data_IF_831237986321
#
_entry.id   IF_831237986321
#
_cell.length_a   1.000
_cell.length_b   1.000
_cell.length_c   1.000
_cell.angle_alpha   90.00
_cell.angle_beta   90.00
_cell.angle_gamma   90.00
#
_symmetry.space_group_name_H-M   'P 1'
#
loop_
_entity.id
_entity.type
_entity.pdbx_description
1 polymer ?
#
# COMPACT_ATOMS: atom_id res chain seq x y z
N UNK A 1 -10.54 -70.02 -18.44
CA UNK A 1 -10.67 -68.76 -17.87
C UNK A 1 -9.50 -68.01 -16.79
N UNK A 2 -8.71 -69.13 -16.17
CA UNK A 2 -7.36 -68.97 -15.60
C UNK A 2 -6.12 -68.13 -15.89
N UNK A 3 -6.51 -67.76 -17.57
CA UNK A 3 -5.18 -67.33 -17.95
C UNK A 3 -5.73 -66.16 -18.14
N UNK A 4 -6.75 -65.44 -18.55
CA UNK A 4 -7.30 -63.90 -18.38
C UNK A 4 -7.03 -63.18 -17.16
N UNK A 5 -7.19 -64.15 -16.27
CA UNK A 5 -6.91 -63.06 -15.24
C UNK A 5 -5.73 -62.90 -14.41
N UNK A 6 -4.84 -64.07 -15.39
CA UNK A 6 -3.54 -63.59 -14.76
C UNK A 6 -2.42 -62.71 -15.99
N UNK A 7 -3.00 -62.33 -16.96
CA UNK A 7 -2.61 -61.34 -17.62
C UNK A 7 -3.02 -59.88 -17.46
N UNK A 8 -4.61 -59.84 -16.60
CA UNK A 8 -5.23 -58.42 -16.15
C UNK A 8 -4.18 -58.34 -14.49
N UNK A 9 -4.12 -59.20 -14.23
CA UNK A 9 -2.76 -58.52 -12.73
C UNK A 9 -1.73 -58.37 -13.04
N UNK A 10 -1.02 -59.14 -14.09
CA UNK A 10 0.51 -58.71 -14.52
C UNK A 10 0.01 -57.16 -15.08
N UNK A 11 -0.55 -57.04 -16.27
CA UNK A 11 -1.11 -55.29 -16.41
C UNK A 11 -0.83 -54.41 -15.77
N UNK A 12 -2.02 -55.24 -14.60
CA UNK A 12 -2.06 -53.74 -13.47
C UNK A 12 -1.38 -53.65 -12.76
N UNK A 13 -0.08 -54.39 -12.21
CA UNK A 13 1.16 -54.55 -11.60
C UNK A 13 2.08 -53.73 -12.52
N UNK A 14 2.51 -53.74 -13.91
CA UNK A 14 3.18 -52.91 -14.74
C UNK A 14 2.19 -51.46 -15.02
N UNK A 15 1.15 -51.29 -14.79
CA UNK A 15 0.30 -49.99 -15.09
C UNK A 15 0.72 -49.33 -13.40
N UNK A 16 0.97 -49.68 -12.66
CA UNK A 16 1.35 -49.17 -10.68
C UNK A 16 2.49 -49.28 -11.05
N UNK A 17 4.07 -49.86 -11.84
CA UNK A 17 5.12 -49.38 -11.56
C UNK A 17 5.42 -48.44 -12.35
N UNK A 18 4.89 -48.01 -13.51
CA UNK A 18 4.64 -47.10 -14.19
C UNK A 18 4.00 -45.70 -13.66
N UNK A 19 3.18 -46.02 -13.05
CA UNK A 19 2.79 -44.67 -11.74
C UNK A 19 3.41 -44.81 -10.64
N UNK A 20 4.37 -45.38 -10.38
CA UNK A 20 5.55 -45.42 -9.38
C UNK A 20 7.06 -44.55 -9.61
N UNK A 21 7.04 -45.22 -11.25
CA UNK A 21 8.17 -44.08 -11.47
C UNK A 21 8.00 -42.86 -12.17
N UNK A 22 7.02 -42.06 -12.56
CA UNK A 22 6.41 -40.88 -12.81
C UNK A 22 6.67 -40.13 -11.72
N UNK A 23 6.80 -40.45 -10.37
CA UNK A 23 6.77 -39.37 -8.72
C UNK A 23 7.97 -39.59 -8.45
N UNK A 24 9.21 -39.82 -8.66
CA UNK A 24 10.21 -39.71 -8.04
C UNK A 24 10.95 -38.44 -8.63
N UNK A 25 10.52 -37.07 -7.73
CA UNK A 25 11.33 -35.56 -8.00
C UNK A 25 12.47 -36.26 -7.60
N UNK A 26 13.18 -36.41 -9.09
CA UNK A 26 14.91 -35.83 -9.12
C UNK A 26 15.33 -34.44 -8.89
N UNK A 27 15.74 -34.30 -7.73
CA UNK A 27 15.73 -33.12 -6.99
C UNK A 27 17.40 -32.88 -7.68
N UNK A 28 17.19 -32.49 -9.16
CA UNK A 28 18.08 -31.57 -9.97
C UNK A 28 19.24 -31.00 -9.04
N UNK A 29 20.19 -31.37 -8.00
CA UNK A 29 21.50 -30.64 -8.14
C UNK A 29 21.55 -29.89 -9.22
N UNK A 30 21.14 -28.50 -9.21
CA UNK A 30 21.67 -27.26 -10.02
C UNK A 30 23.21 -27.23 -10.70
N UNK A 31 23.72 -27.26 -11.61
CA UNK A 31 24.76 -27.07 -11.53
C UNK A 31 24.26 -25.92 -12.40
N UNK A 32 25.22 -24.58 -12.08
CA UNK A 32 25.22 -23.76 -12.81
C UNK A 32 25.28 -23.38 -14.00
N UNK A 33 24.76 -22.87 -14.83
CA UNK A 33 24.76 -22.50 -16.08
C UNK A 33 24.37 -20.90 -16.64
N UNK A 34 24.99 -20.05 -16.66
CA UNK A 34 24.68 -18.99 -17.05
C UNK A 34 23.40 -18.77 -18.38
N UNK A 35 22.73 -20.04 -18.53
CA UNK A 35 21.44 -19.93 -19.43
C UNK A 35 20.50 -20.28 -18.93
N UNK A 36 20.74 -20.33 -17.50
CA UNK A 36 19.41 -21.09 -16.22
C UNK A 36 18.22 -19.49 -16.39
N UNK A 37 17.07 -20.03 -17.01
CA UNK A 37 16.31 -18.94 -16.63
C UNK A 37 16.47 -18.46 -15.13
N UNK A 38 16.77 -17.33 -14.71
CA UNK A 38 16.68 -16.50 -13.41
C UNK A 38 15.13 -16.31 -13.19
N UNK A 39 15.24 -17.21 -11.53
CA UNK A 39 14.10 -17.14 -11.28
C UNK A 39 14.04 -15.71 -10.43
N UNK A 40 12.70 -15.39 -9.40
CA UNK A 40 12.53 -13.96 -9.34
C UNK A 40 13.65 -14.24 -7.82
N UNK A 41 13.53 -15.21 -7.15
CA UNK A 41 14.03 -14.99 -5.74
C UNK A 41 15.47 -15.96 -6.14
N UNK A 42 16.01 -16.06 -6.92
CA UNK A 42 17.00 -16.65 -7.57
C UNK A 42 18.47 -15.34 -8.18
N UNK A 43 17.47 -14.17 -8.28
CA UNK A 43 18.14 -13.36 -9.12
C UNK A 43 19.07 -12.87 -7.75
N UNK A 44 21.11 -12.46 -8.36
CA UNK A 44 21.86 -12.17 -6.82
C UNK A 44 21.36 -10.92 -6.12
N UNK A 45 22.28 -10.81 -5.40
CA UNK A 45 21.50 -9.68 -4.37
C UNK A 45 22.86 -8.85 -3.98
N UNK A 46 23.02 -7.74 -3.82
CA UNK A 46 24.41 -6.66 -3.82
C UNK A 46 25.59 -7.02 -2.82
N UNK A 47 25.14 -7.63 -1.90
CA UNK A 47 26.20 -8.37 -1.00
C UNK A 47 27.12 -9.59 -1.90
N UNK A 48 26.73 -10.04 -2.66
CA UNK A 48 27.10 -11.24 -3.46
C UNK A 48 28.00 -10.68 -4.57
N UNK A 49 29.86 -12.08 -4.04
CA UNK A 49 30.45 -11.48 -4.88
C UNK A 49 30.17 -10.77 -6.73
N UNK A 50 29.46 -11.97 -7.09
CA UNK A 50 29.04 -12.27 -8.19
C UNK A 50 27.90 -11.25 -8.70
N UNK A 51 27.54 -10.23 -7.66
CA UNK A 51 26.75 -9.24 -8.34
C UNK A 51 27.21 -8.41 -9.03
N UNK A 52 27.81 -7.89 -8.88
CA UNK A 52 28.71 -6.60 -9.86
C UNK A 52 28.84 -7.04 -10.80
N UNK A 53 29.12 -8.31 -11.65
CA UNK A 53 29.24 -8.87 -12.71
C UNK A 53 28.27 -9.33 -13.25
N UNK A 54 27.54 -9.67 -12.45
CA UNK A 54 25.59 -10.27 -13.03
C UNK A 54 25.48 -9.35 -13.82
N UNK A 55 25.16 -8.04 -12.59
CA UNK A 55 24.85 -6.96 -12.95
C UNK A 55 25.37 -5.84 -13.90
N UNK A 56 26.74 -6.56 -14.58
CA UNK A 56 27.51 -5.39 -15.47
C UNK A 56 27.99 -4.19 -14.71
N UNK A 57 27.64 -3.47 -13.71
CA UNK A 57 28.04 -2.25 -12.91
C UNK A 57 29.15 -1.89 -13.31
N UNK A 58 30.36 -2.55 -13.19
CA UNK A 58 31.67 -1.71 -14.19
C UNK A 58 31.82 -1.46 -15.43
N UNK A 59 30.88 -2.24 -16.31
CA UNK A 59 30.47 -1.66 -17.52
C UNK A 59 29.76 -0.03 -17.58
N UNK A 60 28.50 -0.34 -17.15
CA UNK A 60 27.95 0.64 -17.04
C UNK A 60 28.01 1.50 -15.74
N UNK A 61 28.66 1.70 -15.22
CA UNK A 61 29.12 2.47 -14.37
C UNK A 61 28.46 3.44 -13.46
N UNK A 62 27.26 2.75 -13.21
CA UNK A 62 25.91 3.05 -13.04
C UNK A 62 25.26 2.10 -11.75
N UNK A 63 25.14 2.72 -10.68
CA UNK A 63 24.73 1.64 -9.38
C UNK A 63 23.10 1.51 -9.37
N UNK A 64 22.62 2.13 -10.37
CA UNK A 64 21.00 1.79 -10.13
C UNK A 64 20.38 0.96 -11.51
N UNK A 65 21.34 0.54 -12.01
CA UNK A 65 20.98 -0.68 -13.28
C UNK A 65 21.34 -1.81 -13.13
N UNK A 66 20.44 -2.83 -13.24
CA UNK A 66 21.20 -4.18 -13.33
C UNK A 66 20.79 -4.75 -14.68
N UNK A 67 21.68 -4.83 -15.85
CA UNK A 67 21.79 -5.67 -17.19
C UNK A 67 22.66 -6.99 -16.99
N UNK A 68 22.04 -7.81 -16.89
CA UNK A 68 22.84 -9.62 -16.80
C UNK A 68 23.40 -9.98 -18.58
N UNK A 69 22.22 -9.41 -19.40
CA UNK A 69 22.44 -9.61 -20.56
C UNK A 69 23.43 -8.72 -21.33
N UNK A 70 24.03 -7.70 -20.90
CA UNK A 70 24.16 -6.43 -20.70
C UNK A 70 23.64 -5.84 -22.59
N UNK A 71 22.43 -5.64 -22.48
CA UNK A 71 21.34 -5.21 -23.58
C UNK A 71 21.51 -4.28 -23.90
N UNK A 72 21.61 -3.03 -22.63
CA UNK A 72 22.04 -2.00 -23.08
C UNK A 72 23.86 -1.50 -23.34
N UNK A 73 24.44 -0.38 -24.33
CA UNK A 73 25.36 -0.15 -24.27
C UNK A 73 25.76 1.00 -23.40
N UNK A 74 27.04 0.95 -22.88
CA UNK A 74 27.01 2.49 -22.08
C UNK A 74 26.79 3.95 -22.51
N UNK A 75 26.87 4.29 -23.31
CA UNK A 75 26.43 5.34 -23.95
C UNK A 75 24.80 5.46 -23.55
N UNK A 76 23.96 4.43 -24.28
CA UNK A 76 22.49 4.27 -23.76
C UNK A 76 22.11 4.16 -22.05
N UNK A 77 23.12 4.02 -21.20
CA UNK A 77 22.71 4.25 -20.10
C UNK A 77 23.73 5.36 -19.17
N UNK A 78 24.48 5.94 -20.29
CA UNK A 78 25.01 7.51 -19.90
C UNK A 78 23.47 8.57 -20.37
N UNK A 79 22.69 8.38 -21.35
CA UNK A 79 21.66 8.87 -21.89
C UNK A 79 20.40 8.57 -20.80
N UNK A 80 20.49 7.58 -20.22
CA UNK A 80 19.61 7.03 -19.48
C UNK A 80 19.73 8.43 -17.95
N UNK A 81 21.17 7.78 -17.82
CA UNK A 81 21.54 8.89 -16.57
C UNK A 81 20.80 10.08 -16.65
N UNK A 82 20.95 10.95 -17.68
CA UNK A 82 20.65 11.80 -17.73
C UNK A 82 19.53 12.31 -17.33
N UNK A 83 18.68 11.69 -17.66
CA UNK A 83 17.24 11.57 -17.27
C UNK A 83 16.69 11.55 -16.04
N UNK A 84 17.41 10.02 -15.09
CA UNK A 84 17.35 10.35 -13.88
C UNK A 84 17.92 11.64 -13.34
N UNK A 85 19.05 11.88 -13.80
CA UNK A 85 19.24 12.98 -13.12
C UNK A 85 18.41 14.63 -13.17
N UNK A 86 18.03 14.47 -14.09
CA UNK A 86 16.79 15.39 -14.49
C UNK A 86 15.67 15.59 -13.49
N UNK A 87 14.89 14.42 -13.52
CA UNK A 87 14.33 14.11 -12.54
C UNK A 87 13.97 14.25 -11.14
N UNK A 88 15.66 14.02 -10.88
CA UNK A 88 16.09 14.11 -8.89
C UNK A 88 15.61 12.56 -8.46
N UNK A 89 16.14 11.95 -9.05
CA UNK A 89 16.19 10.38 -8.84
C UNK A 89 17.57 10.10 -8.57
N UNK A 90 17.86 9.10 -7.48
CA UNK A 90 19.09 8.28 -7.04
C UNK A 90 18.80 6.33 -6.83
N UNK A 91 20.09 6.22 -6.88
CA UNK A 91 20.14 4.90 -6.99
C UNK A 91 19.65 3.77 -5.46
N UNK A 92 18.76 3.30 -5.39
CA UNK A 92 18.46 2.51 -4.31
C UNK A 92 19.68 1.61 -3.36
N UNK A 93 20.90 1.66 -4.31
CA UNK A 93 22.21 0.37 -4.13
C UNK A 93 22.76 1.50 -3.12
N UNK A 94 22.82 2.80 -2.72
CA UNK A 94 23.25 4.34 -2.65
C UNK A 94 23.27 4.23 -0.92
N UNK A 95 24.56 4.14 -0.20
CA UNK A 95 24.53 4.48 0.89
C UNK A 95 23.61 5.28 1.73
N UNK A 96 23.52 5.82 2.69
CA UNK A 96 22.66 6.44 3.99
C UNK A 96 23.01 7.90 2.77
N UNK A 97 24.40 8.53 2.83
CA UNK A 97 24.33 10.11 2.35
C UNK A 97 24.04 10.13 1.13
N UNK A 98 23.01 9.27 0.34
CA UNK A 98 22.75 9.47 -1.20
C UNK A 98 21.30 10.61 -1.27
N UNK A 99 21.37 11.98 -1.25
CA UNK A 99 20.52 12.68 -1.61
C UNK A 99 19.30 12.89 -0.40
N UNK A 100 19.03 13.42 1.35
CA UNK A 100 17.75 13.30 1.99
C UNK A 100 17.13 14.21 0.52
N UNK A 101 15.41 13.57 0.44
CA UNK A 101 14.78 13.62 -0.38
C UNK A 101 14.37 12.88 -1.77
N UNK A 102 15.56 12.92 -1.93
CA UNK A 102 15.55 12.42 -3.42
C UNK A 102 14.79 10.69 -3.43
N UNK A 103 14.09 10.52 -4.68
CA UNK A 103 13.65 9.54 -4.76
C UNK A 103 14.70 8.36 -5.05
N UNK A 104 13.99 7.17 -4.84
CA UNK A 104 15.05 6.01 -4.86
C UNK A 104 14.91 4.97 -6.20
N UNK A 105 15.88 4.72 -7.28
CA UNK A 105 15.48 4.11 -8.25
C UNK A 105 16.32 2.62 -8.63
N UNK A 106 15.36 1.68 -8.57
CA UNK A 106 15.99 0.45 -9.09
C UNK A 106 15.59 0.05 -10.53
N UNK A 107 16.77 -0.29 -11.32
CA UNK A 107 15.88 -0.83 -12.36
C UNK A 107 16.85 -2.66 -13.20
N UNK A 108 15.85 -3.20 -13.13
CA UNK A 108 16.41 -4.78 -13.64
C UNK A 108 16.12 -4.92 -15.04
N UNK A 109 16.71 -5.36 -15.87
CA UNK A 109 16.80 -5.81 -17.21
C UNK A 109 16.60 -7.61 -17.00
N UNK A 110 15.39 -7.99 -17.22
CA UNK A 110 15.41 -9.93 -17.11
C UNK A 110 15.76 -10.13 -18.63
N UNK A 111 16.60 -10.90 -19.07
CA UNK A 111 16.75 -11.80 -20.24
C UNK A 111 15.18 -12.53 -20.98
N UNK A 112 15.31 -13.08 -19.68
CA UNK A 112 14.06 -13.83 -20.08
C UNK A 112 13.32 -14.69 -18.83
N UNK A 113 12.00 -14.32 -18.28
CA UNK A 113 11.39 -15.06 -17.36
C UNK A 113 10.74 -16.30 -17.44
N UNK A 114 10.29 -17.02 -16.93
CA UNK A 114 9.60 -18.07 -16.97
C UNK A 114 8.47 -18.54 -15.90
N UNK A 115 7.15 -18.69 -16.41
CA UNK A 115 5.77 -19.31 -14.99
C UNK A 115 6.63 -20.30 -14.20
N UNK A 116 7.47 -21.23 -14.58
CA UNK A 116 8.08 -22.41 -13.86
C UNK A 116 8.83 -21.53 -12.79
N UNK A 117 10.12 -20.68 -13.29
CA UNK A 117 10.66 -20.13 -12.10
C UNK A 117 10.12 -19.09 -10.95
N UNK A 118 8.57 -18.59 -11.43
CA UNK A 118 7.64 -18.15 -10.53
C UNK A 118 7.11 -18.85 -9.45
N UNK A 119 6.64 -20.16 -10.22
CA UNK A 119 6.23 -20.81 -8.77
C UNK A 119 7.05 -21.63 -8.47
N UNK A 120 8.02 -21.60 -8.62
CA UNK A 120 9.83 -22.21 -8.08
C UNK A 120 9.97 -21.36 -6.66
N UNK A 121 9.66 -20.36 -6.94
CA UNK A 121 9.76 -19.00 -5.89
C UNK A 121 8.94 -19.12 -4.74
N UNK A 122 7.57 -19.61 -5.25
CA UNK A 122 6.50 -19.66 -4.52
C UNK A 122 5.71 -20.91 -4.26
N UNK A 123 5.75 -21.51 -3.71
CA UNK A 123 4.94 -22.75 -4.03
C UNK A 123 3.66 -23.02 -4.01
N UNK A 124 2.91 -21.72 -3.12
CA UNK A 124 1.39 -21.47 -2.98
C UNK A 124 1.08 -21.22 -4.48
N UNK A 125 1.64 -20.62 -5.66
CA UNK A 125 1.39 -20.45 -6.73
C UNK A 125 1.05 -21.99 -7.98
N UNK A 126 1.33 -23.42 -6.95
CA UNK A 126 1.20 -24.67 -7.80
C UNK A 126 -0.31 -24.94 -7.80
N UNK A 127 -1.21 -23.48 -6.54
CA UNK A 127 -2.46 -24.14 -6.57
C UNK A 127 -3.36 -22.77 -7.27
N UNK A 128 -2.79 -22.06 -7.22
CA UNK A 128 -3.21 -20.93 -8.19
C UNK A 128 -1.71 -19.99 -9.21
N UNK A 129 -1.92 -21.00 -10.69
CA UNK A 129 -1.13 -20.33 -11.65
C UNK A 129 -1.58 -19.25 -12.14
N UNK A 130 -0.42 -18.08 -12.63
CA UNK A 130 -1.05 -16.81 -13.60
C UNK A 130 -2.07 -17.42 -14.32
N UNK A 131 -2.82 -16.79 -14.85
CA UNK A 131 -4.20 -16.73 -15.40
C UNK A 131 -3.49 -15.76 -17.17
N UNK A 132 -2.65 -15.08 -16.88
CA UNK A 132 -1.65 -14.40 -18.52
C UNK A 132 -0.32 -13.87 -18.44
N UNK A 133 -0.38 -13.79 -19.32
CA UNK A 133 1.64 -13.67 -19.16
C UNK A 133 1.43 -12.17 -18.59
N UNK A 134 0.55 -11.01 -18.56
CA UNK A 134 0.81 -9.58 -18.13
C UNK A 134 0.56 -9.99 -16.33
N UNK A 135 0.27 -10.35 -16.35
CA UNK A 135 -0.24 -11.14 -14.62
C UNK A 135 0.95 -11.84 -14.26
N UNK A 136 1.78 -12.57 -14.69
CA UNK A 136 2.87 -13.76 -14.48
C UNK A 136 3.69 -12.45 -14.73
N UNK A 137 4.28 -11.52 -15.65
CA UNK A 137 5.04 -10.28 -15.51
C UNK A 137 5.14 -9.50 -14.38
N UNK A 138 4.15 -9.03 -13.92
CA UNK A 138 3.35 -8.64 -11.81
C UNK A 138 4.25 -9.25 -11.39
N UNK A 139 3.49 -10.65 -11.36
CA UNK A 139 3.90 -11.72 -9.98
C UNK A 139 5.63 -11.20 -10.29
N UNK A 140 6.29 -11.91 -11.06
CA UNK A 140 7.72 -11.63 -11.35
C UNK A 140 8.39 -10.38 -10.64
N UNK A 141 7.74 -9.38 -10.72
CA UNK A 141 8.15 -8.10 -10.43
C UNK A 141 7.75 -8.23 -9.14
N UNK A 142 6.63 -8.71 -8.46
CA UNK A 142 6.40 -8.47 -6.96
C UNK A 142 7.82 -9.26 -6.37
N UNK A 143 7.97 -10.75 -6.78
CA UNK A 143 8.31 -11.34 -6.02
C UNK A 143 10.28 -10.71 -5.97
N UNK A 144 10.42 -10.48 -6.82
CA UNK A 144 11.58 -10.00 -7.53
C UNK A 144 12.29 -8.37 -6.44
N UNK A 145 10.75 -7.75 -6.18
CA UNK A 145 11.42 -6.47 -5.88
C UNK A 145 11.37 -6.62 -3.63
N UNK A 146 10.34 -7.81 -3.67
CA UNK A 146 10.39 -8.51 -2.14
C UNK A 146 11.64 -9.33 -1.90
N UNK A 147 12.19 -9.95 -3.02
CA UNK A 147 13.57 -10.35 -2.91
C UNK A 147 14.62 -9.75 -2.74
N UNK A 148 14.76 -8.65 -3.35
CA UNK A 148 15.57 -6.99 -2.87
C UNK A 148 15.24 -6.05 -1.83
N UNK A 149 14.56 -6.11 -1.72
CA UNK A 149 14.25 -5.11 -0.64
C UNK A 149 14.57 -5.07 0.88
N UNK A 150 15.60 -6.14 0.80
CA UNK A 150 16.43 -6.34 1.70
C UNK A 150 17.53 -5.53 1.83
N UNK A 151 17.84 -5.05 0.59
CA UNK A 151 19.00 -4.40 0.33
C UNK A 151 18.77 -3.08 -0.54
N UNK A 152 17.92 -3.07 -1.24
CA UNK A 152 17.87 -2.09 -1.99
C UNK A 152 16.51 -1.28 -1.84
N UNK A 153 16.31 -0.60 -0.78
CA UNK A 153 15.04 0.16 -0.61
C UNK A 153 14.86 1.22 -1.39
N UNK A 154 14.53 0.41 -2.88
CA UNK A 154 13.99 1.43 -3.85
C UNK A 154 12.51 2.04 -4.02
N UNK A 155 12.33 3.12 -3.87
CA UNK A 155 10.67 4.03 -4.05
C UNK A 155 10.21 3.30 -4.99
N UNK A 156 11.01 3.37 -6.36
CA UNK A 156 10.60 2.66 -7.62
C UNK A 156 11.57 1.87 -8.53
N UNK A 157 10.48 1.00 -8.34
CA UNK A 157 11.62 -0.42 -9.27
C UNK A 157 11.22 -0.63 -10.60
N UNK A 158 11.83 -0.61 -11.77
CA UNK A 158 11.50 -0.97 -12.87
C UNK A 158 11.85 -2.18 -13.33
N UNK A 159 10.83 -3.06 -13.92
CA UNK A 159 11.50 -4.54 -14.63
C UNK A 159 11.05 -4.73 -15.42
N UNK A 160 12.08 -4.72 -16.52
CA UNK A 160 11.83 -5.11 -17.83
C UNK A 160 12.41 -6.40 -18.17
N UNK A 161 11.27 -7.18 -18.76
CA UNK A 161 11.60 -8.59 -18.83
C UNK A 161 11.27 -8.75 -20.38
N UNK A 162 12.48 -9.08 -21.27
CA UNK A 162 12.28 -9.29 -22.45
C UNK A 162 12.50 -9.90 -23.19
N UNK A 163 11.76 -11.53 -22.71
CA UNK A 163 11.48 -12.98 -23.25
C UNK A 163 10.65 -13.83 -21.83
N UNK A 164 10.12 -14.44 -22.63
CA UNK A 164 9.60 -15.94 -21.45
C UNK A 164 9.64 -16.93 -22.19
N UNK A 165 9.82 -17.69 -21.49
CA UNK A 165 10.29 -19.33 -21.58
C UNK A 165 8.72 -19.93 -20.88
N UNK A 166 8.58 -21.22 -21.59
CA UNK A 166 9.26 -22.43 -22.49
C UNK A 166 9.36 -22.13 -23.86
N UNK A 167 7.94 -21.30 -24.65
CA UNK A 167 8.04 -20.57 -26.14
C UNK A 167 8.82 -19.72 -26.41
N UNK A 168 9.94 -18.77 -25.57
CA UNK A 168 10.91 -17.23 -25.88
C UNK A 168 9.65 -16.92 -26.74
N UNK A 169 8.48 -16.34 -25.94
CA UNK A 169 7.67 -15.42 -26.59
C UNK A 169 8.32 -14.04 -26.26
N UNK A 170 8.64 -13.58 -27.19
CA UNK A 170 9.17 -12.00 -27.49
C UNK A 170 8.33 -10.55 -27.21
N UNK A 171 7.68 -11.39 -26.06
CA UNK A 171 6.69 -10.30 -25.59
C UNK A 171 7.77 -9.47 -24.94
N UNK A 172 8.36 -8.34 -24.87
CA UNK A 172 8.71 -8.35 -23.63
C UNK A 172 7.38 -7.06 -22.39
N UNK A 173 7.49 -6.93 -21.54
CA UNK A 173 7.14 -6.04 -20.52
C UNK A 173 7.92 -4.92 -19.79
N UNK A 174 7.13 -4.33 -19.46
CA UNK A 174 7.96 -3.01 -18.88
C UNK A 174 6.78 -3.20 -17.54
N UNK A 175 7.56 -3.29 -16.11
CA UNK A 175 6.64 -3.32 -14.90
C UNK A 175 7.48 -2.46 -14.33
N UNK A 176 6.65 -1.31 -13.28
CA UNK A 176 6.81 -0.36 -12.72
C UNK A 176 6.14 -0.92 -11.19
N UNK A 177 7.43 -0.84 -10.22
CA UNK A 177 6.61 -1.31 -9.13
C UNK A 177 7.18 0.06 -8.19
N UNK A 178 5.48 0.54 -7.62
CA UNK A 178 6.30 1.77 -6.38
C UNK A 178 6.20 0.88 -5.01
N UNK A 179 7.05 1.28 -4.46
CA UNK A 179 7.04 0.79 -2.73
C UNK A 179 7.95 2.12 -2.53
N UNK A 180 7.85 1.67 -0.82
CA UNK A 180 8.11 2.65 0.40
C UNK A 180 7.76 4.01 0.39
N UNK A 181 8.42 4.88 -0.12
CA UNK A 181 7.67 6.44 -0.31
C UNK A 181 7.08 6.62 -1.23
N UNK A 182 6.06 5.82 -2.19
CA UNK A 182 5.04 5.64 -3.24
C UNK A 182 4.53 4.45 -3.04
N UNK A 183 4.46 3.70 -1.87
CA UNK A 183 3.58 2.56 -1.49
C UNK A 183 1.98 3.26 -1.96
N UNK A 184 1.45 4.59 -1.94
CA UNK A 184 0.49 4.38 -2.70
C UNK A 184 -0.19 4.58 -4.00
N UNK A 185 0.95 4.25 -4.81
CA UNK A 185 0.80 4.43 -6.15
C UNK A 185 1.41 3.19 -6.74
N UNK A 186 1.29 2.00 -5.77
CA UNK A 186 1.22 0.82 -6.23
C UNK A 186 0.41 0.57 -7.22
N UNK A 187 -1.40 1.14 -7.01
CA UNK A 187 -2.36 0.69 -7.73
C UNK A 187 -1.96 1.63 -9.17
N UNK A 188 -1.03 2.12 -9.86
CA UNK A 188 -0.42 2.41 -11.44
C UNK A 188 0.67 1.73 -11.58
N UNK A 189 1.05 0.29 -11.01
CA UNK A 189 1.76 -0.95 -11.07
C UNK A 189 1.57 -1.53 -11.84
N UNK A 190 0.90 -1.31 -13.09
CA UNK A 190 0.48 -2.21 -14.00
C UNK A 190 1.34 -2.66 -15.13
N UNK A 191 1.32 -3.87 -15.77
CA UNK A 191 2.62 -4.49 -16.68
C UNK A 191 2.24 -3.76 -17.88
N UNK A 192 3.23 -3.09 -18.69
CA UNK A 192 2.67 -2.53 -20.19
C UNK A 192 3.83 -3.61 -21.50
N UNK A 193 3.16 -3.71 -22.14
CA UNK A 193 3.53 -4.29 -23.32
C UNK A 193 4.45 -3.53 -24.19
N UNK A 194 5.61 -3.51 -23.95
CA UNK A 194 6.41 -2.98 -24.94
C UNK A 194 6.46 -3.61 -26.77
N UNK A 195 6.46 -3.07 -27.26
CA UNK A 195 6.43 -3.12 -29.01
C UNK A 195 8.02 -3.34 -29.54
N UNK A 196 7.77 -4.60 -29.80
CA UNK A 196 9.24 -5.56 -30.32
C UNK A 196 10.07 -4.41 -31.29
N UNK A 197 9.72 -3.10 -31.83
CA UNK A 197 10.75 -2.29 -32.30
C UNK A 197 11.04 -1.54 -31.36
N UNK A 198 10.61 -1.06 -30.56
CA UNK A 198 11.35 -0.39 -29.44
C UNK A 198 12.29 -0.61 -28.66
N UNK A 199 13.17 0.57 -28.63
CA UNK A 199 14.27 0.03 -28.09
C UNK A 199 14.24 0.43 -26.93
N UNK A 200 15.15 -0.91 -25.86
CA UNK A 200 14.73 -0.81 -24.45
C UNK A 200 15.12 0.58 -23.93
N UNK A 201 16.14 1.20 -24.33
CA UNK A 201 16.58 2.91 -23.65
C UNK A 201 14.85 3.39 -23.94
N UNK A 202 14.25 3.90 -24.97
CA UNK A 202 13.30 4.29 -24.98
C UNK A 202 12.05 3.67 -24.07
N UNK A 203 11.88 2.88 -23.65
CA UNK A 203 10.84 2.10 -23.17
C UNK A 203 11.19 2.20 -21.38
N UNK A 204 12.66 2.39 -21.39
CA UNK A 204 12.75 2.80 -19.89
C UNK A 204 12.69 4.33 -20.00
N UNK A 205 13.38 5.13 -20.45
CA UNK A 205 12.82 6.59 -20.15
C UNK A 205 11.62 6.88 -20.03
N UNK A 206 10.72 6.38 -21.32
CA UNK A 206 8.97 6.64 -21.17
C UNK A 206 8.54 6.14 -19.82
N UNK A 207 9.59 5.25 -19.49
CA UNK A 207 8.43 4.44 -18.18
C UNK A 207 8.68 5.33 -17.28
N UNK A 208 10.16 6.03 -16.70
CA UNK A 208 10.55 6.91 -16.07
C UNK A 208 10.11 8.34 -16.24
N UNK A 209 9.96 8.76 -17.17
CA UNK A 209 8.96 10.13 -17.19
C UNK A 209 7.48 9.66 -16.82
N UNK A 210 6.79 8.56 -17.26
CA UNK A 210 5.40 8.54 -16.89
C UNK A 210 5.41 8.46 -15.36
N UNK A 211 6.52 7.87 -14.71
CA UNK A 211 6.42 7.43 -13.00
C UNK A 211 6.39 8.73 -12.34
N UNK A 212 7.41 9.65 -12.99
CA UNK A 212 7.68 10.82 -12.42
C UNK A 212 6.36 11.78 -12.27
N UNK A 213 5.60 11.93 -13.42
CA UNK A 213 4.79 12.56 -13.49
C UNK A 213 3.86 12.19 -12.44
N UNK A 214 3.64 10.84 -12.19
CA UNK A 214 2.84 10.50 -11.44
C UNK A 214 3.14 10.63 -9.95
N UNK A 215 4.56 10.85 -9.41
CA UNK A 215 4.32 11.28 -8.77
C UNK A 215 4.68 12.88 -8.23
N UNK A 216 4.62 13.64 -9.06
CA UNK A 216 4.51 15.01 -9.16
C UNK A 216 2.64 15.54 -8.70
N UNK A 217 2.05 14.56 -9.37
CA UNK A 217 0.85 14.08 -9.34
C UNK A 217 0.41 13.86 -8.07
N UNK A 218 0.58 13.12 -7.30
CA UNK A 218 0.38 12.71 -6.17
C UNK A 218 0.77 14.14 -5.18
N UNK A 219 2.02 14.86 -5.32
CA UNK A 219 2.70 15.38 -4.69
C UNK A 219 1.39 16.65 -4.74
N UNK A 220 1.39 17.36 -5.50
CA UNK A 220 0.76 18.12 -5.62
C UNK A 220 -1.31 18.05 -5.00
N UNK A 221 -1.52 16.22 -5.06
CA UNK A 221 -2.60 15.88 -4.26
C UNK A 221 -2.73 16.10 -2.70
N UNK A 222 -1.48 15.85 -2.23
CA UNK A 222 -1.11 15.97 -1.28
C UNK A 222 -1.15 17.18 -0.31
N UNK A 223 -0.11 18.03 -0.85
CA UNK A 223 -0.27 19.11 -0.84
C UNK A 223 -1.35 20.05 -0.64
N UNK A 224 -2.28 19.34 -1.16
CA UNK A 224 -3.90 20.20 -1.43
C UNK A 224 -4.45 19.97 -0.59
N UNK A 225 -4.64 18.11 -0.42
CA UNK A 225 -5.31 17.24 0.82
C UNK A 225 -5.13 17.35 2.15
N UNK A 226 -3.80 17.58 2.71
CA UNK A 226 -2.95 17.45 3.91
C UNK A 226 -2.50 19.42 4.30
N UNK A 227 -2.59 20.40 3.49
CA UNK A 227 -2.46 21.73 4.27
C UNK A 227 -4.27 22.07 4.80
N UNK A 228 -4.13 22.17 5.74
CA UNK A 228 -5.76 22.79 6.10
C UNK A 228 -5.79 23.76 5.62
N UNK A 229 -6.97 23.81 4.87
CA UNK A 229 -7.25 25.04 4.15
C UNK A 229 -7.09 26.28 4.15
N UNK A 230 -6.79 27.09 3.71
CA UNK A 230 -6.07 28.27 4.33
C UNK A 230 -7.25 29.25 5.16
N UNK A 231 -8.48 28.91 4.51
CA UNK A 231 -9.90 29.32 4.83
C UNK A 231 -9.99 28.96 6.39
N UNK A 232 -9.74 27.55 6.55
CA UNK A 232 -10.03 27.03 8.11
C UNK A 232 -9.07 27.68 9.01
N UNK A 233 -8.45 27.79 8.45
CA UNK A 233 -6.77 28.57 9.42
C UNK A 233 -7.23 29.88 9.89
N UNK A 234 -8.20 30.82 8.71
CA UNK A 234 -8.67 32.30 8.64
C UNK A 234 -9.78 32.07 9.68
N UNK A 235 -10.48 30.99 9.69
CA UNK A 235 -11.84 31.09 10.31
C UNK A 235 -11.35 30.37 12.22
N UNK A 236 -10.23 29.50 12.17
CA UNK A 236 -9.79 29.37 13.55
C UNK A 236 -9.23 30.61 14.02
N UNK A 237 -8.25 31.12 13.30
CA UNK A 237 -7.88 32.27 13.93
C UNK A 237 -8.97 33.54 14.51
N UNK A 238 -9.78 33.84 13.35
CA UNK A 238 -11.36 34.40 13.61
C UNK A 238 -11.95 33.96 14.89
N UNK A 239 -12.29 32.97 15.30
CA UNK A 239 -13.03 32.51 16.23
C UNK A 239 -12.29 33.03 17.56
N UNK A 240 -10.38 32.69 17.55
CA UNK A 240 -9.49 33.01 18.37
C UNK A 240 -9.72 34.58 18.75
N UNK A 241 -9.66 35.10 17.65
CA UNK A 241 -10.23 36.92 17.97
C UNK A 241 -11.40 36.72 18.52
N UNK A 242 -12.76 36.53 18.60
CA UNK A 242 -14.13 36.45 18.49
C UNK A 242 -13.94 36.58 20.26
N UNK A 243 -13.44 35.34 20.83
CA UNK A 243 -12.83 34.57 21.78
C UNK A 243 -12.81 35.90 22.77
N UNK A 244 -11.28 36.04 22.44
CA UNK A 244 -10.49 37.08 23.51
C UNK A 244 -11.11 38.47 23.35
N UNK A 245 -11.84 38.90 22.33
CA UNK A 245 -12.56 40.13 22.37
C UNK A 245 -13.57 39.77 23.59
N UNK A 246 -14.43 38.79 23.50
CA UNK A 246 -15.53 38.47 24.49
C UNK A 246 -15.16 38.39 25.88
N UNK A 247 -14.15 37.64 25.80
CA UNK A 247 -13.83 37.88 27.32
C UNK A 247 -13.15 39.13 27.97
N UNK A 248 -12.89 40.14 26.91
CA UNK A 248 -12.35 41.56 27.15
C UNK A 248 -13.36 42.53 27.43
N UNK A 249 -14.17 42.36 26.47
CA UNK A 249 -15.65 43.41 26.44
C UNK A 249 -16.34 42.86 28.07
N UNK A 250 -16.40 41.76 28.29
CA UNK A 250 -17.14 40.82 29.52
C UNK A 250 -16.19 41.57 30.77
N UNK A 251 -14.67 41.42 30.73
CA UNK A 251 -14.13 42.06 31.82
C UNK A 251 -14.23 44.08 31.80
N UNK A 252 -14.38 44.36 30.98
CA UNK A 252 -14.64 45.71 30.69
C UNK A 252 -16.26 45.89 31.87
N UNK A 253 -16.97 45.46 31.05
CA UNK A 253 -18.36 45.32 31.50
C UNK A 253 -17.88 45.47 33.23
N UNK A 254 -17.85 44.33 33.42
CA UNK A 254 -17.76 43.87 35.08
C UNK A 254 -16.57 45.05 35.49
N UNK A 255 -15.75 45.24 35.47
CA UNK A 255 -14.77 46.35 35.87
C UNK A 255 -15.64 48.46 36.23
N UNK A 256 -16.54 47.92 35.12
CA UNK A 256 -17.40 49.18 35.21
C UNK A 256 -18.94 49.27 35.98
N UNK A 257 -19.45 47.74 36.28
CA UNK A 257 -20.15 47.23 37.21
C UNK A 257 -20.10 47.51 38.79
N UNK A 258 -18.54 46.43 38.64
CA UNK A 258 -17.68 46.75 40.40
C UNK A 258 -17.36 47.77 41.03
N UNK A 259 -17.60 49.23 40.14
CA UNK A 259 -17.38 50.38 40.69
C UNK A 259 -18.55 51.57 40.66
N UNK A 260 -19.57 50.83 40.94
CA UNK A 260 -20.76 51.48 41.79
C UNK A 260 -21.12 50.63 42.76
N UNK A 261 -20.83 51.20 43.96
CA UNK A 261 -21.78 50.38 44.76
C UNK A 261 -22.83 50.45 44.69
N UNK A 262 -23.31 48.89 45.16
CA UNK A 262 -24.78 48.56 44.67
C UNK A 262 -25.43 48.93 46.30
N UNK A 263 -26.27 49.70 46.20
CA UNK A 263 -27.24 50.12 47.00
C UNK A 263 -28.61 49.04 46.75
N UNK A 264 -28.31 48.12 47.44
CA UNK A 264 -29.84 48.05 47.56
C UNK A 264 -30.75 48.42 47.97
N UNK A 265 -31.70 48.62 47.34
CA UNK A 265 -33.41 49.00 47.73
C UNK A 265 -33.92 48.72 46.65
N UNK A 266 -34.88 47.26 46.98
CA UNK A 266 -35.97 46.66 47.09
C UNK A 266 -37.46 47.22 46.59
N UNK A 267 -38.00 47.85 45.91
CA UNK A 267 -39.59 47.41 46.16
C UNK A 267 -40.15 47.40 44.46
N UNK A 268 -40.49 46.04 44.20
CA UNK A 268 -41.69 45.89 43.99
C UNK A 268 -42.18 46.37 42.43
N UNK A 269 -42.71 45.82 41.38
CA UNK A 269 -43.72 45.36 40.70
C UNK A 269 -43.41 44.33 39.63
N UNK A 270 -42.86 43.04 39.58
CA UNK A 270 -44.48 42.57 39.06
C UNK A 270 -44.85 41.99 38.04
N UNK A 271 -44.76 41.67 36.63
CA UNK A 271 -45.36 39.86 36.65
C UNK A 271 -44.43 39.54 35.38
N UNK A 272 -43.82 38.31 34.68
CA UNK A 272 -44.89 37.15 34.79
C UNK A 272 -43.21 36.54 34.82
N UNK A 273 -43.53 35.17 35.61
CA UNK A 273 -42.64 33.79 35.29
C UNK A 273 -43.15 33.19 33.74
N UNK A 274 -42.30 32.54 32.84
CA UNK A 274 -42.24 31.42 31.72
C UNK A 274 -41.31 30.93 32.06
N UNK A 275 -41.41 29.38 32.85
CA UNK A 275 -40.30 28.65 33.22
C UNK A 275 -39.99 27.78 31.72
N UNK A 276 -38.87 28.22 31.23
CA UNK A 276 -38.46 26.74 30.16
C UNK A 276 -37.10 26.28 30.61
N UNK A 277 -36.65 24.95 31.36
CA UNK A 277 -35.89 24.25 31.32
C UNK A 277 -34.92 24.11 29.75
N UNK A 278 -33.87 24.64 29.74
CA UNK A 278 -33.13 24.31 28.63
C UNK A 278 -31.76 23.57 29.55
N UNK A 279 -32.36 22.13 30.08
CA UNK A 279 -31.60 21.43 30.65
C UNK A 279 -30.39 20.91 29.16
N UNK A 280 -29.22 21.36 28.82
CA UNK A 280 -28.29 21.26 27.73
C UNK A 280 -27.25 20.31 28.79
N UNK A 281 -27.52 19.15 28.65
CA UNK A 281 -27.05 17.86 29.72
C UNK A 281 -25.50 17.61 28.44
N UNK A 282 -24.40 17.94 29.29
CA UNK A 282 -23.32 17.48 29.17
C UNK A 282 -22.88 17.21 30.61
N UNK A 283 -22.04 15.91 30.74
CA UNK A 283 -22.11 15.39 32.68
C UNK A 283 -21.13 16.38 33.32
N UNK A 284 -20.83 16.26 34.38
CA UNK A 284 -19.85 16.57 35.87
C UNK A 284 -20.45 17.71 36.48
N UNK A 285 -20.64 16.96 37.78
CA UNK A 285 -20.23 15.88 38.73
C UNK A 285 -20.57 16.43 40.19
N UNK A 286 -20.55 15.31 40.55
CA UNK A 286 -20.83 15.54 42.30
C UNK A 286 -21.78 15.71 43.11
N UNK A 287 -23.04 14.89 43.58
CA UNK A 287 -23.53 15.04 45.19
C UNK A 287 -22.37 15.38 46.19
N UNK A 288 -22.99 16.28 47.17
CA UNK A 288 -22.45 16.10 48.34
C UNK A 288 -23.44 17.05 48.57
N UNK A 289 -24.03 17.61 50.15
CA UNK A 289 -24.83 16.62 51.17
C UNK A 289 -25.48 17.92 51.54
N UNK A 290 -26.90 17.67 52.35
CA UNK A 290 -27.09 16.90 53.33
C UNK A 290 -28.93 17.15 53.69
N UNK A 291 -29.19 15.90 54.03
CA UNK A 291 -30.74 15.36 54.73
C UNK A 291 -31.47 16.78 55.10
N UNK A 292 -32.53 16.83 54.96
CA UNK A 292 -33.68 16.73 56.22
C UNK A 292 -35.06 17.10 55.61
N UNK A 293 -35.99 16.12 55.70
CA UNK A 293 -37.64 16.43 55.31
C UNK A 293 -37.97 15.60 54.46
N UNK A 294 -38.70 14.00 54.46
CA UNK A 294 -39.29 13.23 54.36
C UNK A 294 -40.58 14.36 54.38
N UNK A 295 -41.27 13.93 53.07
CA UNK A 295 -42.92 14.04 52.85
C UNK A 295 -43.49 13.10 51.90
N UNK A 296 -43.48 11.97 52.93
CA UNK A 296 -44.69 10.78 51.98
C UNK A 296 -45.87 11.30 52.02
N UNK A 297 -46.86 11.26 50.27
CA UNK A 297 -47.79 11.42 50.62
C UNK A 297 -48.38 10.12 49.53
N UNK A 298 -49.10 9.29 49.64
CA UNK A 298 -49.36 8.05 49.26
C UNK A 298 -50.42 8.20 48.15
N UNK A 299 -49.82 6.99 46.80
CA UNK A 299 -50.57 6.58 46.05
C UNK A 299 -52.07 7.15 45.03
N UNK A 300 -52.29 7.31 43.84
CA UNK A 300 -53.37 6.44 43.50
C UNK A 300 -52.75 5.68 42.07
N UNK A 301 -52.85 4.17 41.98
CA UNK A 301 -52.76 3.35 40.62
C UNK A 301 -54.13 3.48 40.34
N UNK A 302 -54.55 3.99 38.70
CA UNK A 302 -55.84 3.08 38.17
C UNK A 302 -55.28 2.39 36.56
N UNK A 303 -54.92 1.35 36.90
CA UNK A 303 -55.28 0.30 35.96
C UNK A 303 -56.05 0.40 34.53
N UNK A 304 -54.96 -0.03 33.62
CA UNK A 304 -55.74 -0.69 32.58
C UNK A 304 -55.03 -1.35 31.45
N UNK A 305 -54.91 -2.90 31.66
CA UNK A 305 -54.44 -4.03 30.40
C UNK A 305 -53.10 -3.44 29.69
N UNK A 306 -52.11 -4.76 29.19
CA UNK A 306 -51.45 -5.10 28.51
C UNK A 306 -52.73 -6.13 27.82
N UNK A 307 -52.25 -6.22 26.50
CA UNK A 307 -51.85 -7.34 25.61
C UNK A 307 -51.21 -7.11 24.35
N UNK A 308 -50.47 -8.18 23.53
CA UNK A 308 -49.03 -7.80 23.79
C UNK A 308 -48.19 -7.65 22.15
N UNK A 309 -47.28 -7.54 22.29
CA UNK A 309 -46.12 -7.67 21.18
C UNK A 309 -46.36 -9.62 20.45
N UNK A 310 -45.68 -9.57 19.53
CA UNK A 310 -44.80 -11.11 19.48
C UNK A 310 -44.21 -10.90 17.56
N UNK A 311 -42.62 -10.92 18.05
CA UNK A 311 -41.78 -11.29 17.26
C UNK A 311 -42.16 -12.58 16.27
N UNK A 312 -42.10 -12.55 15.37
CA UNK A 312 -41.57 -13.93 14.43
C UNK A 312 -40.88 -15.09 14.42
N UNK A 313 -40.99 -16.20 13.60
CA UNK A 313 -39.90 -16.56 12.69
C UNK A 313 -40.82 -18.01 12.19
N UNK A 314 -40.64 -18.53 11.48
CA UNK A 314 -40.04 -19.56 10.00
C UNK A 314 -41.07 -20.33 10.14
N UNK A 315 -41.20 -20.42 8.48
CA UNK A 315 -41.55 -22.14 8.01
C UNK A 315 -43.46 -21.63 7.31
N UNK A 316 -43.76 -22.46 6.70
CA UNK A 316 -42.94 -22.93 4.98
C UNK A 316 -43.84 -23.38 4.07
N UNK A 317 -43.39 -22.74 2.91
CA UNK A 317 -44.88 -23.91 1.99
C UNK A 317 -45.10 -22.59 1.04
#
# INVERSE_FOLDING_TARGET
MLNVLLWMAVLNNAVSLSAVYRNVPARRRSIYHPSTVSGPCTFPVPYTKEFDIFCQLDYHKTAYICDPAGILSRTEVEMLDHTVRELNMTSCFCSSSCGRGRKKLGIVIVPAASINSIIACDSSLDYAPPTSLPAAAFLFAQLLNRHWSGHCMADLMIIYIRAWNPDRVRKPFIIPIYSHALERLQRYSHPTSVPAREPVLLALQNSIRHAHRLIEAEWTDFQTNTSIPQWAMGLACGMLIVVVLSVYTANCITNKLGRHPQKQRYAVSAFRKSSDRFRAGFGGGMMMNASVQQKRSVMMFRTFSKTPARNGTTNRL
#
